data_IF_936774285029
#
_entry.id   IF_936774285029
#
_cell.length_a   1.000
_cell.length_b   1.000
_cell.length_c   1.000
_cell.angle_alpha   90.00
_cell.angle_beta   90.00
_cell.angle_gamma   90.00
#
_symmetry.space_group_name_H-M   'P 1'
#
loop_
_entity.id
_entity.type
_entity.pdbx_description
1 polymer ?
#
# COMPACT_ATOMS: atom_id res chain seq x y z
N UNK A 1 -9.38 -4.30 7.73
CA UNK A 1 -9.81 -5.09 6.82
C UNK A 1 -8.90 -6.32 6.10
N UNK A 2 -8.67 -7.22 5.98
CA UNK A 2 -7.96 -8.23 5.24
C UNK A 2 -8.29 -8.73 3.77
N UNK A 3 -7.16 -8.84 2.67
CA UNK A 3 -8.00 -8.82 1.12
C UNK A 3 -6.60 -9.24 0.43
N UNK A 4 -6.53 -10.47 0.16
CA UNK A 4 -5.50 -11.10 -0.49
C UNK A 4 -5.42 -10.38 -2.67
N UNK A 5 -4.19 -9.77 -2.74
CA UNK A 5 -4.36 -8.80 -4.23
C UNK A 5 -3.14 -9.85 -4.69
N UNK A 6 -3.48 -10.87 -5.55
CA UNK A 6 -2.14 -11.39 -6.14
C UNK A 6 -1.04 -11.94 -4.97
N UNK A 7 -0.07 -11.83 -5.52
CA UNK A 7 1.06 -12.03 -4.28
C UNK A 7 0.59 -11.26 -3.10
N UNK A 8 -0.05 -10.22 -2.77
CA UNK A 8 0.11 -9.50 -1.95
C UNK A 8 -0.91 -9.98 -0.79
N UNK A 9 -0.41 -9.71 0.53
CA UNK A 9 -1.48 -9.80 1.45
C UNK A 9 -1.80 -8.07 1.86
N UNK A 10 -3.06 -7.56 1.90
CA UNK A 10 -3.16 -6.07 2.37
C UNK A 10 -3.83 -6.42 3.72
N UNK A 11 -3.66 -5.86 4.53
CA UNK A 11 -4.08 -5.86 6.18
C UNK A 11 -4.27 -4.03 6.48
N UNK A 12 -5.33 -4.23 6.69
CA UNK A 12 -5.84 -2.56 7.12
C UNK A 12 -6.55 -3.00 8.72
N UNK A 13 -5.87 -1.87 9.47
CA UNK A 13 -6.39 -1.66 10.39
C UNK A 13 -6.73 0.25 11.00
N UNK A 14 -7.86 0.78 11.42
CA UNK A 14 -8.32 2.06 11.64
C UNK A 14 -7.86 1.89 12.82
N UNK A 15 -7.48 3.66 13.77
CA UNK A 15 -7.20 3.86 14.86
C UNK A 15 -6.78 5.25 14.76
N UNK A 16 -7.70 6.11 15.83
CA UNK A 16 -8.10 7.65 16.20
C UNK A 16 -7.64 8.06 14.92
N UNK A 17 -8.68 7.69 13.76
CA UNK A 17 -8.47 8.61 12.25
C UNK A 17 -7.38 7.95 11.65
N UNK A 18 -6.72 7.27 11.85
CA UNK A 18 -5.69 6.58 11.12
C UNK A 18 -5.63 5.43 10.66
N UNK A 19 -5.55 5.15 8.99
CA UNK A 19 -5.79 3.85 8.54
C UNK A 19 -4.21 3.11 8.79
N UNK A 20 -3.89 2.41 9.14
CA UNK A 20 -2.77 1.46 8.74
C UNK A 20 -2.74 0.42 7.64
N UNK A 21 -1.97 0.77 7.13
CA UNK A 21 -2.13 -0.46 5.83
C UNK A 21 -0.69 -1.47 5.56
N UNK A 22 -1.18 -2.41 6.30
CA UNK A 22 0.55 -3.29 6.00
C UNK A 22 0.37 -4.07 5.09
N UNK A 23 1.41 -4.61 4.25
CA UNK A 23 1.54 -4.98 3.13
C UNK A 23 2.67 -5.93 2.94
N UNK A 24 2.03 -7.66 3.13
CA UNK A 24 2.92 -8.62 3.61
C UNK A 24 2.95 -9.59 1.91
N UNK A 25 3.43 -10.48 2.40
CA UNK A 25 3.52 -11.75 0.98
C UNK A 25 3.97 -13.01 1.89
N UNK A 26 3.46 -13.90 1.04
CA UNK A 26 3.80 -15.45 1.50
C UNK A 26 5.53 -15.75 0.59
N UNK A 27 5.99 -14.81 0.09
CA UNK A 27 6.67 -15.27 -1.79
C UNK A 27 8.31 -14.69 -0.44
N UNK A 28 8.31 -13.54 0.01
CA UNK A 28 9.48 -12.91 0.60
C UNK A 28 8.80 -11.84 1.35
N UNK A 29 10.22 -11.12 1.38
CA UNK A 29 10.17 -9.64 2.43
C UNK A 29 9.51 -8.63 1.44
N UNK A 30 8.48 -7.79 1.35
CA UNK A 30 8.19 -6.42 0.89
C UNK A 30 8.65 -5.52 1.36
N UNK A 31 9.44 -4.85 0.45
CA UNK A 31 10.03 -3.14 0.89
C UNK A 31 9.68 -2.85 -0.09
N UNK A 32 9.22 -1.18 0.57
CA UNK A 32 8.56 0.02 -0.28
C UNK A 32 9.60 0.99 -0.47
N UNK A 33 9.40 1.51 -1.71
CA UNK A 33 9.84 2.39 -2.45
C UNK A 33 8.80 3.72 -3.06
N UNK A 34 9.12 4.70 -3.12
CA UNK A 34 8.52 5.70 -3.78
C UNK A 34 8.35 5.49 -5.40
N UNK A 35 7.28 5.73 -5.75
CA UNK A 35 7.16 5.43 -7.10
C UNK A 35 7.29 6.95 -7.88
N UNK A 36 8.05 6.62 -8.31
CA UNK A 36 9.43 7.99 -8.74
C UNK A 36 8.19 8.65 -9.18
N UNK A 37 8.15 10.17 -9.24
CA UNK A 37 7.76 11.27 -10.06
C UNK A 37 7.64 11.58 -10.98
N UNK A 38 6.08 10.88 -11.06
CA UNK A 38 5.55 11.49 -12.55
C UNK A 38 5.56 9.91 -13.86
N UNK A 39 5.38 8.95 -12.79
CA UNK A 39 4.94 7.77 -13.53
C UNK A 39 3.56 7.23 -13.84
N UNK A 40 2.42 7.49 -13.23
CA UNK A 40 1.44 7.26 -13.27
C UNK A 40 0.66 8.19 -13.28
N UNK A 41 -0.46 8.41 -13.91
CA UNK A 41 -2.06 9.03 -14.06
C UNK A 41 -2.79 9.63 -12.65
N UNK A 42 -1.82 9.14 -10.97
CA UNK A 42 -2.36 9.49 -9.96
C UNK A 42 -1.33 10.39 -9.19
N UNK A 43 -1.22 11.43 -8.68
CA UNK A 43 0.09 12.40 -8.64
C UNK A 43 0.40 11.71 -6.58
N UNK A 44 -0.14 10.40 -6.39
CA UNK A 44 0.30 10.33 -4.93
C UNK A 44 -0.14 8.35 -5.55
N UNK A 45 1.59 8.11 -5.54
CA UNK A 45 1.52 6.63 -5.45
C UNK A 45 2.70 5.84 -4.25
N UNK A 46 2.92 5.14 -3.60
CA UNK A 46 3.81 4.01 -2.68
C UNK A 46 4.00 2.82 -3.47
N UNK A 47 5.75 2.34 -4.68
CA UNK A 47 5.45 1.22 -4.94
C UNK A 47 5.70 0.03 -3.89
N UNK A 48 5.44 -1.09 -3.90
CA UNK A 48 6.18 -1.94 -3.29
C UNK A 48 6.57 -3.32 -3.85
N UNK A 49 7.36 -3.26 -3.68
CA UNK A 49 8.04 -5.01 -4.05
C UNK A 49 8.89 -6.12 -3.15
N UNK A 50 8.55 -7.79 -3.68
CA UNK A 50 8.82 -8.51 -2.43
C UNK A 50 10.12 -8.74 -3.37
N UNK A 51 11.28 -8.86 -1.98
CA UNK A 51 12.46 -8.98 -2.58
C UNK A 51 12.78 -10.67 -2.58
N UNK A 52 13.67 -10.54 -3.51
CA UNK A 52 14.09 -12.15 -3.57
C UNK A 52 13.13 -13.27 -4.38
N UNK A 53 11.91 -12.63 -4.59
CA UNK A 53 10.97 -13.57 -5.00
C UNK A 53 11.25 -14.71 -6.11
N UNK A 54 10.69 -16.09 -5.50
CA UNK A 54 11.37 -17.51 -6.23
C UNK A 54 10.00 -17.05 -7.28
N UNK A 55 9.15 -16.52 -7.08
CA UNK A 55 8.52 -16.21 -8.51
C UNK A 55 7.79 -14.85 -8.76
N UNK A 56 7.91 -14.14 -10.06
CA UNK A 56 7.09 -12.93 -10.05
C UNK A 56 5.93 -12.83 -10.05
N UNK A 57 5.55 -11.64 -9.13
CA UNK A 57 3.71 -11.76 -9.19
C UNK A 57 3.24 -11.17 -10.48
N UNK A 58 2.22 -11.86 -10.56
CA UNK A 58 1.71 -11.63 -11.78
C UNK A 58 0.40 -10.15 -11.96
N UNK A 59 0.59 -9.66 -12.92
CA UNK A 59 0.34 -7.60 -13.05
C UNK A 59 -1.04 -8.44 -12.70
N UNK A 60 -1.47 -7.38 -12.63
CA UNK A 60 -3.46 -7.40 -11.83
C UNK A 60 -3.49 -5.63 -12.60
N UNK A 61 -4.82 -5.69 -13.01
CA UNK A 61 -5.18 -4.16 -13.46
C UNK A 61 -5.56 -3.72 -11.79
N UNK A 62 -5.81 -2.19 -12.40
CA UNK A 62 -6.26 -1.45 -11.07
C UNK A 62 -7.99 -1.65 -10.18
N UNK A 63 -7.65 -1.69 -8.99
CA UNK A 63 -8.93 -2.28 -8.06
C UNK A 63 -9.16 -0.74 -7.31
N UNK A 64 -10.24 -0.53 -7.11
CA UNK A 64 -10.47 0.31 -5.74
C UNK A 64 -11.11 -0.41 -4.90
N UNK A 65 -10.56 0.25 -3.82
CA UNK A 65 -11.16 -0.19 -2.08
C UNK A 65 -11.39 0.89 -1.20
N UNK A 66 -12.41 0.72 -0.46
CA UNK A 66 -12.92 1.73 0.05
C UNK A 66 -12.48 0.65 1.41
N UNK A 67 -12.84 1.92 2.93
CA UNK A 67 -12.91 1.72 4.08
C UNK A 67 -13.22 2.41 5.09
N UNK A 68 -14.73 2.69 5.62
CA UNK A 68 -14.86 4.23 6.30
C UNK A 68 -14.70 4.81 4.97
N UNK A 69 -14.32 6.47 5.80
CA UNK A 69 -14.55 7.26 4.57
C UNK A 69 -12.89 7.07 3.95
N UNK A 70 -11.86 6.24 4.30
CA UNK A 70 -10.71 5.97 3.28
C UNK A 70 -10.80 5.17 1.94
N UNK A 71 -10.50 5.34 0.92
CA UNK A 71 -10.56 5.06 -0.21
C UNK A 71 -8.95 4.74 -1.09
N UNK A 72 -8.36 4.16 -1.49
CA UNK A 72 -7.15 3.97 -1.95
C UNK A 72 -7.56 2.68 -3.17
N UNK A 73 -6.42 2.58 -4.07
CA UNK A 73 -6.87 2.02 -5.05
C UNK A 73 -5.27 0.76 -5.49
N UNK A 74 -5.41 -0.30 -5.56
CA UNK A 74 -4.19 -1.31 -5.97
C UNK A 74 -3.94 -1.54 -7.05
N UNK A 75 -3.23 -1.75 -7.54
CA UNK A 75 -2.50 -2.12 -8.79
C UNK A 75 -0.71 -3.42 -8.80
N UNK A 76 -0.86 -4.21 -9.47
CA UNK A 76 0.32 -4.76 -10.08
C UNK A 76 0.98 -4.85 -11.54
N UNK A 77 1.83 -3.92 -11.38
CA UNK A 77 2.71 -3.83 -12.67
C UNK A 77 3.21 -5.05 -13.26
N UNK A 78 3.74 -4.50 -14.58
CA UNK A 78 4.45 -5.47 -14.87
C UNK A 78 5.69 -5.78 -14.74
N UNK A 79 6.63 -5.62 -13.88
CA UNK A 79 8.03 -5.86 -13.24
C UNK A 79 7.23 -6.39 -12.10
N UNK A 80 6.17 -6.18 -11.64
CA UNK A 80 5.33 -7.02 -10.61
C UNK A 80 4.99 -6.49 -8.70
N UNK A 81 5.61 -5.39 -8.98
CA UNK A 81 5.40 -4.57 -7.99
C UNK A 81 4.14 -3.72 -7.54
N UNK A 82 3.60 -4.09 -5.95
CA UNK A 82 2.29 -3.30 -5.82
C UNK A 82 2.56 -1.93 -5.88
N UNK A 83 1.87 -1.33 -6.81
CA UNK A 83 1.32 0.17 -6.59
C UNK A 83 -0.05 0.95 -5.75
N UNK A 84 0.04 1.20 -4.74
CA UNK A 84 -0.74 1.71 -3.68
C UNK A 84 -1.20 3.36 -3.99
N UNK A 85 -1.99 3.91 -4.77
CA UNK A 85 -2.63 5.20 -4.93
C UNK A 85 -3.20 5.72 -4.08
N UNK A 86 -3.70 6.64 -3.62
CA UNK A 86 -4.75 6.93 -2.67
C UNK A 86 -4.75 8.71 -2.73
N UNK A 87 -5.86 8.78 -2.43
CA UNK A 87 -6.87 10.58 -2.52
C UNK A 87 -6.20 11.58 -1.99
N UNK A 88 -5.52 11.59 -0.46
CA UNK A 88 -5.97 12.42 0.05
C UNK A 88 -4.24 12.06 0.48
N UNK A 89 -3.17 13.68 1.15
CA UNK A 89 -1.85 13.45 1.07
C UNK A 89 -1.50 12.69 2.83
N UNK A 90 -0.77 11.94 2.67
CA UNK A 90 -0.39 10.80 3.47
C UNK A 90 0.99 10.90 4.47
N UNK A 91 0.62 10.60 5.72
CA UNK A 91 2.21 11.02 6.32
C UNK A 91 2.45 9.38 6.04
N UNK A 92 3.23 8.70 5.71
CA UNK A 92 4.17 7.46 4.71
C UNK A 92 5.17 7.36 6.70
N UNK A 93 4.92 7.05 6.79
CA UNK A 93 6.37 6.64 8.13
C UNK A 93 6.32 4.89 7.59
N UNK A 94 7.48 4.45 6.96
CA UNK A 94 7.88 3.27 7.20
C UNK A 94 8.18 2.88 8.46
N UNK A 95 7.31 1.88 9.46
CA UNK A 95 7.48 1.64 10.95
C UNK A 95 7.70 -0.41 10.39
N UNK A 96 8.59 -0.63 11.28
CA UNK A 96 8.94 -2.35 11.23
C UNK A 96 7.46 -2.65 12.54
N UNK A 97 7.10 -3.43 11.93
CA UNK A 97 5.82 -3.84 13.00
C UNK A 97 6.25 -5.47 13.05
N UNK A 98 6.71 -6.18 14.13
CA UNK A 98 6.83 -7.37 14.10
C UNK A 98 7.57 -7.99 13.29
N UNK A 99 9.02 -7.17 12.57
CA UNK A 99 10.09 -7.38 11.71
C UNK A 99 9.72 -6.97 10.05
N UNK A 100 8.15 -6.55 10.05
CA UNK A 100 8.16 -6.52 8.67
C UNK A 100 7.58 -4.94 8.75
N UNK A 101 8.46 -3.92 7.12
CA UNK A 101 7.91 -3.35 6.90
C UNK A 101 6.53 -3.29 6.55
N UNK A 102 5.74 -1.81 7.53
CA UNK A 102 4.56 -1.72 7.48
C UNK A 102 3.94 -0.26 7.26
N UNK A 103 3.16 0.31 6.39
CA UNK A 103 2.75 0.84 5.65
C UNK A 103 1.88 2.08 6.55
N UNK A 104 2.23 2.92 7.50
CA UNK A 104 0.89 3.79 8.27
C UNK A 104 0.89 4.70 7.06
N UNK A 105 -0.27 4.77 7.08
CA UNK A 105 -1.18 5.84 6.28
C UNK A 105 -2.07 6.72 7.43
N UNK A 106 -1.89 7.97 7.86
CA UNK A 106 -2.30 9.03 8.48
C UNK A 106 -2.59 9.83 7.79
N UNK A 107 -4.06 9.82 7.41
CA UNK A 107 -4.71 11.28 6.91
C UNK A 107 -4.73 12.31 7.87
N UNK A 108 -4.01 13.63 7.73
CA UNK A 108 -4.21 14.65 8.78
C UNK A 108 -5.77 15.03 8.48
N UNK A 109 -6.79 14.19 9.03
CA UNK A 109 -8.54 15.17 9.43
C UNK A 109 -7.54 16.28 10.35
N UNK A 110 -7.96 17.76 9.74
CA UNK A 110 -7.91 18.86 10.63
C UNK A 110 -8.41 18.05 11.71
N UNK A 111 -7.68 18.69 12.55
CA UNK A 111 -8.76 18.22 14.16
C UNK A 111 -9.95 19.36 13.69
N UNK A 112 -11.10 18.45 14.03
CA UNK A 112 -12.31 19.50 13.72
C UNK A 112 -12.37 20.60 14.91
N UNK A 113 -12.07 21.82 14.19
CA UNK A 113 -12.32 22.65 14.99
C UNK A 113 -14.14 22.79 16.01
#
# INVERSE_FOLDING_TARGET
>A
MQIKFGAYDIITHELDNKLSVQILSDLGEVTMHESGDGQHDFPNGVGCKILDAKVKPEAKGLKRYSFGDYTFILGINFAGDLLLFYSQKLYVSKKLINGHDTLTLAFLTDPKA
#
